data_IF_757476264836
#
_entry.id   IF_757476264836
#
_cell.length_a   1.000
_cell.length_b   1.000
_cell.length_c   1.000
_cell.angle_alpha   90.00
_cell.angle_beta   90.00
_cell.angle_gamma   90.00
#
_symmetry.space_group_name_H-M   'P 1'
#
loop_
_entity.id
_entity.type
_entity.pdbx_description
1 polymer ?
#
# COMPACT_ATOMS: atom_id res chain seq x y z
N UNK A 1 26.72 8.30 60.49
CA UNK A 1 25.51 8.73 61.36
C UNK A 1 25.27 7.73 62.42
N UNK A 2 25.53 7.77 63.58
CA UNK A 2 25.38 6.61 64.64
C UNK A 2 23.74 6.54 65.35
N UNK A 3 23.32 6.39 64.31
CA UNK A 3 21.31 6.00 64.36
C UNK A 3 21.18 5.61 66.04
N UNK A 4 21.88 4.77 66.71
CA UNK A 4 21.47 4.45 67.93
C UNK A 4 21.93 5.57 69.07
N UNK A 5 22.44 6.58 68.66
CA UNK A 5 23.09 7.74 69.71
C UNK A 5 21.99 8.46 69.76
N UNK A 6 21.55 9.34 68.20
CA UNK A 6 20.12 10.15 68.05
C UNK A 6 18.73 9.39 68.37
N UNK A 7 19.08 8.24 68.62
CA UNK A 7 17.44 7.43 68.75
C UNK A 7 17.10 7.55 70.34
N UNK A 8 18.49 7.27 71.11
CA UNK A 8 18.37 7.35 72.82
C UNK A 8 18.28 9.13 73.32
N UNK A 9 18.66 9.98 72.33
CA UNK A 9 18.53 11.32 72.64
C UNK A 9 17.02 11.74 72.36
N UNK A 10 16.91 11.18 71.38
CA UNK A 10 15.07 11.64 71.00
C UNK A 10 14.44 10.82 72.52
N UNK A 11 14.48 9.71 72.31
CA UNK A 11 13.80 8.67 73.63
C UNK A 11 13.54 9.73 75.02
N UNK A 12 14.86 9.90 75.45
CA UNK A 12 14.91 10.82 77.01
C UNK A 12 14.37 11.69 76.73
N UNK A 13 14.52 12.88 76.02
CA UNK A 13 13.70 14.15 75.38
C UNK A 13 12.22 13.97 75.39
N UNK A 14 11.67 12.51 74.73
CA UNK A 14 10.23 12.75 74.58
C UNK A 14 9.64 12.15 76.08
N UNK A 15 10.01 11.29 77.09
CA UNK A 15 9.83 10.52 78.18
C UNK A 15 9.53 11.96 78.96
N UNK A 16 10.46 12.80 78.55
CA UNK A 16 10.59 13.97 80.29
C UNK A 16 9.58 14.77 79.75
N UNK A 17 9.19 14.94 77.91
CA UNK A 17 7.89 15.93 77.74
C UNK A 17 6.91 15.28 78.23
N UNK A 18 6.33 14.04 77.85
CA UNK A 18 5.38 13.47 78.05
C UNK A 18 5.10 13.09 79.34
N UNK A 19 5.81 13.33 80.14
CA UNK A 19 5.46 13.28 81.75
C UNK A 19 5.25 14.43 82.01
N UNK A 20 4.82 15.48 81.59
CA UNK A 20 4.20 16.76 82.16
C UNK A 20 2.87 16.98 81.40
N UNK A 21 2.26 15.78 80.29
CA UNK A 21 1.13 16.13 79.69
C UNK A 21 0.00 15.48 80.22
N UNK A 22 -1.54 15.97 80.57
CA UNK A 22 -2.65 15.51 80.96
C UNK A 22 -2.98 14.21 80.54
N UNK A 23 -3.43 12.95 81.22
CA UNK A 23 -3.60 11.80 80.61
C UNK A 23 -4.60 11.64 79.36
N UNK A 24 -5.37 12.83 79.43
CA UNK A 24 -6.30 12.47 77.97
C UNK A 24 -5.58 12.87 76.99
N UNK A 25 -4.81 14.03 77.16
CA UNK A 25 -3.54 14.30 75.84
C UNK A 25 -2.81 12.79 75.20
N UNK A 26 -2.27 12.26 76.25
CA UNK A 26 -1.96 11.08 75.81
C UNK A 26 -2.77 9.95 74.98
N UNK A 27 -3.63 9.76 75.26
CA UNK A 27 -4.76 8.64 74.40
C UNK A 27 -4.78 9.46 73.08
N UNK A 28 -4.61 10.68 73.05
CA UNK A 28 -5.18 11.19 71.62
C UNK A 28 -3.75 11.30 71.24
N UNK A 29 -2.89 10.91 71.24
CA UNK A 29 -1.27 11.55 71.01
C UNK A 29 -0.86 10.11 70.85
N UNK A 30 -1.28 8.78 71.37
CA UNK A 30 -1.60 7.71 71.01
C UNK A 30 -2.16 7.12 69.26
N UNK A 31 -3.74 7.89 69.74
CA UNK A 31 -4.64 7.48 68.54
C UNK A 31 -4.45 8.27 67.35
N UNK A 32 -3.68 9.60 67.43
CA UNK A 32 -2.99 10.31 66.19
C UNK A 32 -1.50 9.50 65.61
N UNK A 33 -0.80 8.74 66.49
CA UNK A 33 0.19 8.22 66.09
C UNK A 33 -0.08 7.10 64.85
N UNK A 34 -1.42 5.92 65.60
CA UNK A 34 -1.87 4.81 65.34
C UNK A 34 -2.34 5.10 63.97
N UNK A 35 -2.66 5.95 63.79
CA UNK A 35 -4.05 6.89 62.65
C UNK A 35 -2.98 7.30 61.93
N UNK A 36 -1.50 7.52 61.61
CA UNK A 36 -0.41 8.17 61.10
C UNK A 36 0.19 6.91 60.49
N UNK A 37 0.42 6.32 61.69
CA UNK A 37 1.18 4.58 61.24
C UNK A 37 0.44 3.90 60.09
N UNK A 38 -0.34 3.55 60.30
CA UNK A 38 -1.95 3.23 59.42
C UNK A 38 -1.98 3.47 58.34
N UNK A 39 -1.72 5.28 58.24
CA UNK A 39 -1.63 5.79 56.87
C UNK A 39 -0.79 5.80 56.23
N UNK A 40 0.81 5.53 56.36
CA UNK A 40 1.81 5.33 56.08
C UNK A 40 1.98 3.80 55.39
N UNK A 41 1.41 2.75 56.19
CA UNK A 41 1.31 1.49 55.82
C UNK A 41 0.28 1.83 54.62
N UNK A 42 -0.85 1.84 54.26
CA UNK A 42 -2.24 2.62 53.40
C UNK A 42 -1.39 2.60 52.40
N UNK A 43 -0.65 4.15 52.43
CA UNK A 43 0.64 4.77 51.68
C UNK A 43 1.10 4.08 50.98
N UNK A 44 1.86 3.41 51.21
CA UNK A 44 3.09 2.30 50.80
C UNK A 44 2.52 1.26 49.85
N UNK A 45 1.51 0.66 50.68
CA UNK A 45 0.51 -0.83 50.00
C UNK A 45 0.26 -0.09 48.46
N UNK A 46 -0.96 0.80 48.74
CA UNK A 46 -1.26 1.71 47.40
C UNK A 46 -0.41 1.89 46.57
N UNK A 47 0.90 2.60 47.26
CA UNK A 47 1.77 3.34 45.93
C UNK A 47 2.53 2.16 45.13
N UNK A 48 2.58 0.86 45.80
CA UNK A 48 3.17 -0.48 44.99
C UNK A 48 2.25 -1.04 44.62
N UNK A 49 1.05 -1.44 44.58
CA UNK A 49 0.31 -2.13 43.85
C UNK A 49 -0.30 -0.69 42.42
N UNK A 50 -0.50 0.25 42.38
CA UNK A 50 -0.24 1.30 42.13
C UNK A 50 0.81 1.69 40.32
N UNK A 51 1.88 1.44 41.31
CA UNK A 51 2.93 0.76 40.61
C UNK A 51 3.25 0.04 39.62
N UNK A 52 2.61 -1.03 40.08
CA UNK A 52 2.03 -2.55 39.02
C UNK A 52 1.40 -2.63 38.33
N UNK A 53 0.41 -2.07 38.73
CA UNK A 53 -0.68 -1.63 37.81
C UNK A 53 -0.67 -0.74 36.49
N UNK A 54 -0.25 0.50 37.17
CA UNK A 54 0.36 1.14 35.70
C UNK A 54 1.40 0.63 34.92
N UNK A 55 2.44 -0.33 35.69
CA UNK A 55 3.67 -0.66 34.38
C UNK A 55 2.56 -1.79 33.45
N UNK A 56 1.65 -2.69 33.81
CA UNK A 56 0.62 -3.73 33.15
C UNK A 56 0.15 -2.56 32.04
N UNK A 57 -0.49 -1.61 32.32
CA UNK A 57 -1.16 -0.96 31.42
C UNK A 57 -0.21 -0.12 30.68
N UNK A 58 0.76 0.25 30.44
CA UNK A 58 1.42 1.02 30.03
C UNK A 58 2.06 -0.50 28.87
N UNK A 59 2.53 -1.52 29.35
CA UNK A 59 2.75 -2.19 28.54
C UNK A 59 1.46 -2.96 27.41
N UNK A 60 0.63 -2.63 28.16
CA UNK A 60 -0.86 -3.12 27.18
C UNK A 60 -1.30 -2.14 26.33
N UNK A 61 -0.92 -0.63 26.68
CA UNK A 61 -1.06 0.82 25.63
C UNK A 61 -0.48 0.46 24.52
N UNK A 62 1.32 -0.18 24.57
CA UNK A 62 2.23 0.19 23.63
C UNK A 62 1.68 -0.97 22.58
N UNK A 63 1.63 -2.60 23.24
CA UNK A 63 0.95 -3.28 22.81
C UNK A 63 -0.26 -3.35 21.35
N UNK A 64 -1.73 -2.82 22.24
CA UNK A 64 -2.68 -1.95 21.49
C UNK A 64 -2.02 -1.57 20.03
N UNK A 65 -1.01 -0.11 20.82
CA UNK A 65 -0.63 0.61 19.58
C UNK A 65 -0.12 0.01 18.46
N UNK A 66 0.87 -0.81 18.80
CA UNK A 66 1.39 -1.24 17.36
C UNK A 66 0.87 -2.42 17.18
N UNK A 67 -0.53 -2.84 17.40
CA UNK A 67 -1.23 -3.84 16.82
C UNK A 67 -2.40 -2.82 15.86
N UNK A 68 -2.77 -1.69 16.35
CA UNK A 68 -2.99 -1.00 15.71
C UNK A 68 -2.92 0.16 14.47
N UNK A 69 -1.31 0.20 14.42
CA UNK A 69 -0.34 0.84 13.58
C UNK A 69 -0.18 -0.68 12.25
N UNK A 70 -0.09 -1.60 12.89
CA UNK A 70 -0.14 -2.47 11.51
C UNK A 70 -1.32 -3.26 11.09
N UNK A 71 -2.79 -2.56 11.97
CA UNK A 71 -3.48 -3.03 11.07
C UNK A 71 -3.93 -2.02 10.43
N UNK A 72 -3.49 -0.40 10.73
CA UNK A 72 -3.92 0.53 10.01
C UNK A 72 -2.64 0.59 8.44
N UNK A 73 -1.80 0.12 8.84
CA UNK A 73 -0.72 0.07 7.77
C UNK A 73 -1.16 -1.34 6.30
N UNK A 74 -2.08 -2.19 6.90
CA UNK A 74 -2.25 -3.28 6.24
C UNK A 74 -3.79 -2.68 5.85
N UNK A 75 -4.59 -1.85 6.37
CA UNK A 75 -5.71 -1.07 5.26
C UNK A 75 -5.13 -0.13 4.48
N UNK A 76 -3.55 0.32 5.17
CA UNK A 76 -3.43 1.42 4.18
C UNK A 76 -3.27 0.86 2.70
N UNK A 77 -2.66 -0.08 2.84
CA UNK A 77 -1.90 -0.91 1.79
C UNK A 77 -3.12 -1.92 0.60
N UNK A 78 -3.94 -2.02 1.46
CA UNK A 78 -5.26 -2.19 1.05
C UNK A 78 -5.90 -1.51 0.16
N UNK A 79 -5.95 -0.28 0.74
CA UNK A 79 -6.80 0.62 -0.37
C UNK A 79 -6.32 1.01 -1.34
N UNK A 80 -4.81 1.49 -1.36
CA UNK A 80 -3.77 1.76 -2.29
C UNK A 80 -3.54 0.40 -3.20
N UNK A 81 -3.88 -0.86 -3.26
CA UNK A 81 -3.92 -2.35 -4.04
C UNK A 81 -6.07 -2.00 -4.61
N UNK A 82 -7.01 -1.51 -4.30
CA UNK A 82 -8.05 -1.63 -4.71
C UNK A 82 -7.84 -0.14 -5.86
N UNK A 83 -7.60 0.77 -5.13
CA UNK A 83 -7.17 1.83 -6.38
C UNK A 83 -5.90 1.66 -7.35
N UNK A 84 -5.20 0.79 -7.15
CA UNK A 84 -4.51 0.55 -8.20
C UNK A 84 -4.97 -0.43 -9.20
N UNK A 85 -6.23 -1.20 -8.59
CA UNK A 85 -6.94 -2.50 -9.46
C UNK A 85 -7.43 -1.71 -10.22
N UNK A 86 -8.23 -0.23 -9.87
CA UNK A 86 -9.30 0.09 -10.42
C UNK A 86 -8.40 1.38 -11.75
N UNK A 87 -7.60 1.63 -11.41
CA UNK A 87 -6.70 2.78 -12.39
C UNK A 87 -6.10 0.98 -13.63
N UNK A 88 -6.19 0.23 -13.06
CA UNK A 88 -5.54 -0.61 -14.55
C UNK A 88 -6.67 -1.16 -15.34
N UNK A 89 -7.78 -1.52 -14.40
CA UNK A 89 -9.03 -2.16 -15.13
C UNK A 89 -9.58 -1.08 -16.35
N UNK A 90 -9.54 0.42 -15.77
CA UNK A 90 -10.34 1.48 -16.48
C UNK A 90 -9.13 1.88 -17.59
N UNK A 91 -8.17 1.93 -17.36
CA UNK A 91 -6.83 1.93 -18.61
C UNK A 91 -7.05 1.02 -19.78
N UNK A 92 -7.04 -0.57 -18.91
CA UNK A 92 -7.60 -1.67 -20.24
C UNK A 92 -8.71 -1.59 -21.09
N UNK A 93 -9.59 -0.77 -20.16
CA UNK A 93 -11.02 -0.45 -21.07
C UNK A 93 -11.05 0.26 -22.08
N UNK A 94 -10.43 1.57 -21.67
CA UNK A 94 -10.25 2.13 -22.45
C UNK A 94 -9.38 2.10 -23.63
N UNK A 95 -8.35 1.56 -22.89
CA UNK A 95 -7.23 0.74 -24.38
C UNK A 95 -7.85 -0.48 -25.86
N UNK A 96 -8.58 -0.97 -24.89
CA UNK A 96 -9.30 -2.45 -25.52
C UNK A 96 -10.28 -1.64 -26.42
N UNK A 97 -10.81 -0.52 -25.95
CA UNK A 97 -11.86 -0.02 -26.68
C UNK A 97 -11.57 0.83 -27.87
N UNK A 98 -10.57 1.63 -27.41
CA UNK A 98 -10.18 2.73 -28.53
C UNK A 98 -8.85 2.18 -29.34
N UNK A 99 -8.31 1.38 -29.04
CA UNK A 99 -7.19 0.59 -29.67
C UNK A 99 -7.20 -1.15 -29.79
N UNK A 100 -8.27 -1.83 -29.36
CA UNK A 100 -7.81 -3.05 -29.27
C UNK A 100 -7.73 -3.89 -30.21
N UNK A 101 -9.12 -3.54 -31.59
CA UNK A 101 -9.58 -4.14 -32.29
C UNK A 101 -8.51 -3.75 -33.74
N UNK A 102 -7.86 -2.30 -33.37
CA UNK A 102 -7.13 -1.87 -34.71
C UNK A 102 -6.01 -2.09 -34.68
N UNK A 103 -4.78 -2.04 -33.23
CA UNK A 103 -3.86 -3.33 -33.08
C UNK A 103 -3.71 -4.62 -33.49
N UNK A 104 -5.17 -5.67 -32.98
CA UNK A 104 -5.31 -6.75 -33.50
C UNK A 104 -5.68 -7.11 -34.93
N UNK A 105 -5.97 -6.29 -35.85
CA UNK A 105 -5.99 -6.14 -37.11
C UNK A 105 -5.27 -4.86 -37.97
N UNK A 106 -4.20 -4.86 -37.18
CA UNK A 106 -3.30 -3.93 -37.94
C UNK A 106 -2.42 -4.76 -39.34
N UNK A 107 -3.27 -4.36 -40.09
CA UNK A 107 -2.62 -4.90 -41.65
C UNK A 107 -1.35 -4.10 -41.70
N UNK A 108 0.04 -5.09 -41.40
CA UNK A 108 1.33 -4.69 -42.06
C UNK A 108 1.66 -4.35 -43.51
N UNK A 109 0.36 -3.91 -44.06
CA UNK A 109 0.58 -3.51 -45.45
C UNK A 109 0.67 -1.42 -45.37
N UNK A 110 0.10 -0.84 -44.05
CA UNK A 110 0.27 0.35 -44.08
C UNK A 110 -1.30 0.97 -44.27
N UNK A 111 -2.58 0.61 -42.92
CA UNK A 111 -3.37 1.76 -42.28
C UNK A 111 -2.68 2.52 -40.99
N UNK A 112 -2.45 3.31 -41.18
CA UNK A 112 -2.13 4.50 -40.57
C UNK A 112 -2.95 4.07 -39.10
N UNK A 113 -2.43 4.27 -37.76
CA UNK A 113 -3.35 3.75 -36.61
C UNK A 113 -3.71 5.20 -36.22
N UNK A 114 -5.14 5.00 -35.98
CA UNK A 114 -5.65 6.94 -35.55
C UNK A 114 -4.82 7.03 -33.92
N UNK A 115 -4.99 8.81 -34.58
CA UNK A 115 -4.05 9.36 -33.38
C UNK A 115 -4.95 9.72 -32.14
N UNK A 116 -4.19 8.67 -31.21
CA UNK A 116 -4.28 9.37 -29.68
C UNK A 116 -3.38 10.04 -29.32
N UNK A 117 -4.13 11.25 -28.35
CA UNK A 117 -3.71 12.08 -28.11
C UNK A 117 -3.29 11.50 -26.60
N UNK A 118 -2.19 11.81 -26.23
CA UNK A 118 -1.72 11.63 -25.16
C UNK A 118 -0.71 12.68 -24.63
N UNK A 119 -1.54 13.32 -23.66
CA UNK A 119 -0.48 14.62 -22.54
C UNK A 119 -1.01 13.99 -21.11
N UNK A 120 -0.98 13.40 -21.16
CA UNK A 120 -1.71 13.06 -19.62
C UNK A 120 -1.15 11.39 -18.92
N UNK A 121 -0.55 12.35 -17.44
CA UNK A 121 -0.29 11.01 -16.17
C UNK A 121 -1.28 9.86 -15.94
N UNK A 122 -1.07 9.06 -17.41
CA UNK A 122 -2.21 7.76 -17.12
C UNK A 122 -2.17 6.79 -15.73
N UNK A 123 -1.19 6.83 -15.50
CA UNK A 123 -0.57 6.12 -13.92
C UNK A 123 -0.29 6.46 -13.07
N UNK A 124 -1.32 7.75 -12.68
CA UNK A 124 -1.24 8.56 -11.64
C UNK A 124 -0.94 7.64 -10.08
N UNK A 125 -1.95 6.91 -10.22
CA UNK A 125 -1.92 5.97 -9.02
C UNK A 125 -0.62 5.19 -8.65
N UNK A 126 -0.35 4.81 -9.70
CA UNK A 126 0.81 3.72 -9.70
C UNK A 126 2.27 4.99 -9.20
N UNK A 127 2.29 6.17 -10.36
CA UNK A 127 3.67 6.56 -10.13
C UNK A 127 3.06 7.30 -8.72
N UNK A 128 2.11 7.68 -8.03
CA UNK A 128 2.21 8.54 -6.81
C UNK A 128 2.44 7.07 -5.39
N UNK A 129 1.80 6.10 -5.66
CA UNK A 129 2.32 4.91 -4.96
C UNK A 129 3.50 3.98 -5.07
N UNK A 130 4.07 4.27 -5.55
CA UNK A 130 5.50 3.69 -5.88
C UNK A 130 6.21 2.48 -4.48
N UNK A 131 6.26 4.01 -3.72
CA UNK A 131 7.10 3.45 -2.52
C UNK A 131 5.86 2.67 -1.64
N UNK A 132 4.88 2.31 -1.57
CA UNK A 132 3.98 1.39 -0.85
C UNK A 132 3.72 0.30 -1.44
N UNK A 133 4.06 -0.12 -2.89
CA UNK A 133 4.27 -1.08 -3.67
C UNK A 133 5.20 -2.24 -3.71
N UNK A 134 6.31 -1.31 -2.99
CA UNK A 134 7.25 -2.33 -2.06
C UNK A 134 6.73 -3.07 -1.09
N UNK A 135 5.94 -2.61 -0.01
CA UNK A 135 5.41 -2.66 0.93
C UNK A 135 4.54 -4.00 1.04
N UNK A 136 3.96 -4.50 0.21
CA UNK A 136 2.97 -5.14 -0.53
C UNK A 136 3.74 -6.89 0.21
N UNK A 137 3.30 -7.41 1.05
CA UNK A 137 3.90 -9.01 1.15
C UNK A 137 4.13 -9.76 0.28
N UNK A 138 3.10 -10.50 -0.46
CA UNK A 138 3.25 -11.03 -1.46
C UNK A 138 4.32 -10.62 -2.76
N UNK A 139 5.08 -11.24 -3.30
CA UNK A 139 6.32 -10.74 -4.09
C UNK A 139 5.71 -11.25 -5.53
N UNK A 140 4.78 -12.28 -5.76
CA UNK A 140 4.59 -12.71 -6.55
C UNK A 140 3.68 -11.18 -7.20
N UNK A 141 2.32 -10.94 -6.68
CA UNK A 141 1.75 -9.99 -6.85
C UNK A 141 2.48 -8.00 -7.22
N UNK A 142 3.17 -8.23 -6.13
CA UNK A 142 4.16 -7.19 -6.39
C UNK A 142 5.02 -7.06 -7.80
N UNK A 143 5.66 -8.37 -8.51
CA UNK A 143 6.27 -8.76 -9.81
C UNK A 143 5.28 -8.19 -10.65
N UNK A 144 3.89 -9.20 -10.75
CA UNK A 144 3.61 -9.10 -11.43
C UNK A 144 3.03 -7.13 -11.41
N UNK A 145 2.10 -6.68 -10.83
CA UNK A 145 1.93 -5.35 -10.97
C UNK A 145 2.94 -4.12 -11.33
N UNK A 146 4.20 -4.35 -11.09
CA UNK A 146 5.50 -3.46 -11.91
C UNK A 146 5.28 -4.39 -13.16
N UNK A 147 5.27 -5.28 -13.78
CA UNK A 147 5.42 -5.76 -14.76
C UNK A 147 4.36 -5.59 -15.38
N UNK A 148 3.09 -5.25 -15.15
CA UNK A 148 1.88 -4.85 -15.89
C UNK A 148 1.92 -3.30 -15.86
N UNK A 149 2.12 -2.58 -15.36
CA UNK A 149 3.25 -1.45 -15.24
C UNK A 149 3.65 -1.08 -16.19
N UNK A 150 4.99 -1.85 -16.34
CA UNK A 150 6.06 -1.74 -17.72
C UNK A 150 5.13 -1.94 -18.85
N UNK A 151 4.53 -2.94 -19.22
CA UNK A 151 4.29 -3.07 -20.24
C UNK A 151 3.30 -2.34 -21.11
N UNK A 152 2.67 -1.74 -20.42
CA UNK A 152 1.24 -0.40 -20.04
C UNK A 152 2.49 0.93 -20.93
N UNK A 153 3.04 0.96 -20.05
CA UNK A 153 3.86 2.14 -20.67
C UNK A 153 4.69 1.46 -22.14
N UNK A 154 5.41 0.48 -21.76
CA UNK A 154 6.20 0.06 -23.33
C UNK A 154 5.07 -0.19 -24.47
N UNK A 155 3.76 0.00 -24.31
CA UNK A 155 2.64 -0.29 -25.18
C UNK A 155 2.71 1.44 -26.05
N UNK A 156 2.46 1.91 -25.13
CA UNK A 156 1.95 3.19 -25.11
C UNK A 156 3.21 4.24 -26.07
N UNK A 157 4.45 3.81 -25.58
CA UNK A 157 5.33 4.37 -26.05
C UNK A 157 5.99 3.63 -27.66
N UNK A 158 5.37 2.65 -27.72
CA UNK A 158 5.61 1.86 -29.00
C UNK A 158 4.34 2.40 -30.12
N UNK A 159 3.45 2.73 -29.40
CA UNK A 159 2.34 3.09 -30.32
C UNK A 159 2.53 4.32 -30.66
N UNK A 160 3.12 5.28 -30.19
CA UNK A 160 3.55 6.74 -30.23
C UNK A 160 4.72 6.65 -31.58
N UNK A 161 5.90 5.88 -30.95
CA UNK A 161 6.90 5.56 -31.96
C UNK A 161 6.10 5.13 -33.37
N UNK A 162 5.54 4.13 -33.38
CA UNK A 162 4.34 3.82 -34.80
C UNK A 162 4.02 5.08 -35.97
N UNK A 163 3.31 5.70 -35.17
CA UNK A 163 2.07 6.74 -35.52
C UNK A 163 3.65 8.20 -36.01
N UNK A 164 4.32 8.07 -34.95
CA UNK A 164 5.85 9.12 -35.72
C UNK A 164 6.43 8.32 -36.69
N UNK A 165 6.55 6.84 -36.70
CA UNK A 165 7.43 6.49 -38.17
C UNK A 165 6.52 6.66 -39.55
N UNK A 166 5.03 6.69 -38.85
CA UNK A 166 4.15 7.00 -40.53
C UNK A 166 4.29 7.94 -41.11
N UNK A 167 3.90 9.26 -40.26
CA UNK A 167 3.96 10.72 -40.29
C UNK A 167 5.54 11.26 -41.52
N UNK A 168 6.27 10.33 -41.15
CA UNK A 168 7.57 10.63 -41.96
C UNK A 168 7.67 10.39 -43.38
N UNK A 169 6.62 8.90 -43.55
CA UNK A 169 6.24 8.55 -45.18
C UNK A 169 5.98 9.78 -45.86
N UNK A 170 6.23 10.44 -46.90
CA UNK A 170 5.60 11.64 -47.51
C UNK A 170 4.13 10.77 -47.98
N UNK A 171 2.97 11.28 -48.02
CA UNK A 171 1.71 11.11 -48.77
C UNK A 171 1.97 11.24 -50.03
N UNK A 172 3.10 12.17 -50.60
CA UNK A 172 3.11 12.57 -52.24
C UNK A 172 4.33 11.77 -52.76
N UNK A 173 5.32 10.80 -51.76
CA UNK A 173 6.29 10.62 -52.69
C UNK A 173 5.95 9.83 -53.53
N UNK A 174 6.17 9.73 -54.74
CA UNK A 174 6.33 9.31 -55.97
C UNK A 174 7.36 7.86 -55.94
N UNK A 175 7.33 6.93 -55.67
CA UNK A 175 7.89 5.58 -55.36
C UNK A 175 9.00 5.39 -56.45
N UNK A 176 9.27 6.31 -57.51
CA UNK A 176 10.09 5.90 -58.15
C UNK A 176 11.36 7.14 -58.20
N UNK A 177 10.64 8.21 -57.60
CA UNK A 177 11.70 9.50 -57.46
C UNK A 177 12.24 9.64 -55.35
N UNK A 178 11.52 9.29 -54.66
CA UNK A 178 12.05 8.81 -53.64
C UNK A 178 12.66 7.47 -53.36
N UNK A 179 14.16 7.02 -52.86
CA UNK A 179 14.00 5.60 -52.71
C UNK A 179 13.12 6.26 -51.36
N UNK A 180 12.57 5.15 -50.72
CA UNK A 180 11.44 4.84 -49.65
C UNK A 180 12.88 3.85 -49.04
N UNK A 181 13.79 3.54 -48.70
CA UNK A 181 14.64 2.75 -48.63
C UNK A 181 14.03 1.21 -48.30
N UNK A 182 14.49 0.11 -48.63
CA UNK A 182 13.84 -1.07 -47.72
C UNK A 182 13.59 -0.89 -46.38
N UNK A 183 14.11 -0.10 -45.69
CA UNK A 183 14.69 -0.06 -44.30
C UNK A 183 13.49 1.03 -43.87
N UNK A 184 12.77 1.70 -44.38
CA UNK A 184 12.03 2.49 -43.85
C UNK A 184 10.54 1.58 -43.41
N UNK A 185 10.45 0.19 -45.29
CA UNK A 185 9.40 -0.37 -44.89
C UNK A 185 9.39 -1.62 -43.84
N UNK A 186 10.68 -1.83 -43.81
CA UNK A 186 10.90 -2.98 -42.68
C UNK A 186 10.82 -2.43 -41.41
N UNK A 187 11.23 -1.09 -41.05
CA UNK A 187 10.84 -0.76 -39.66
C UNK A 187 9.75 -0.56 -39.77
N UNK A 188 8.37 -0.02 -40.15
CA UNK A 188 7.37 -0.17 -40.14
C UNK A 188 6.68 -2.04 -39.86
N UNK A 189 7.24 -2.65 -40.69
CA UNK A 189 6.61 -4.37 -40.50
C UNK A 189 7.15 -4.16 -39.22
N UNK A 190 8.33 -4.24 -38.71
CA UNK A 190 8.77 -4.38 -37.15
C UNK A 190 8.20 -3.97 -36.34
N UNK A 191 8.50 -2.72 -36.35
CA UNK A 191 6.68 -1.73 -35.53
C UNK A 191 5.83 -2.13 -35.18
N UNK A 192 5.17 -2.76 -36.32
CA UNK A 192 3.52 -3.43 -35.81
C UNK A 192 3.55 -4.39 -35.23
N UNK A 193 4.38 -5.05 -35.81
CA UNK A 193 4.54 -6.89 -34.93
C UNK A 193 5.11 -6.67 -33.42
N UNK A 194 6.10 -5.73 -33.15
CA UNK A 194 6.17 -5.60 -31.70
C UNK A 194 5.44 -5.05 -31.06
N UNK A 195 4.40 -3.91 -31.85
CA UNK A 195 3.20 -3.30 -30.97
C UNK A 195 2.03 -4.29 -30.50
N UNK A 196 1.69 -5.15 -31.67
CA UNK A 196 1.12 -6.60 -31.24
C UNK A 196 1.53 -7.37 -30.23
N UNK A 197 2.58 -7.73 -30.47
CA UNK A 197 3.42 -8.52 -29.39
C UNK A 197 3.01 -7.96 -27.80
N UNK A 198 3.58 -6.86 -27.83
CA UNK A 198 3.26 -5.64 -26.36
C UNK A 198 2.10 -5.97 -26.01
N UNK A 199 0.57 -5.83 -26.64
CA UNK A 199 -0.49 -5.87 -26.45
C UNK A 199 -0.66 -7.25 -26.02
N UNK A 200 -0.07 -8.38 -26.84
CA UNK A 200 -0.57 -9.18 -26.10
C UNK A 200 -0.21 -9.92 -24.71
N UNK A 201 0.90 -9.21 -24.75
CA UNK A 201 2.18 -9.59 -23.00
C UNK A 201 1.11 -8.75 -22.35
N UNK A 202 0.58 -7.15 -22.75
CA UNK A 202 0.03 -6.84 -21.61
C UNK A 202 -1.48 -7.58 -21.29
N UNK A 203 -1.73 -8.15 -22.45
CA UNK A 203 -3.45 -8.40 -22.07
C UNK A 203 -2.94 -9.58 -21.23
N UNK A 204 -2.43 -10.88 -21.74
CA UNK A 204 -2.08 -11.67 -21.00
C UNK A 204 -2.10 -11.71 -19.28
N UNK A 205 -0.45 -10.28 -19.30
CA UNK A 205 -0.37 -9.72 -17.84
C UNK A 205 -1.58 -9.32 -16.89
N UNK A 206 -2.42 -8.41 -17.53
CA UNK A 206 -3.58 -7.63 -16.75
C UNK A 206 -4.44 -8.91 -16.33
N UNK A 207 -4.53 -9.91 -17.02
CA UNK A 207 -5.31 -11.01 -16.85
C UNK A 207 -4.89 -11.77 -15.17
N UNK A 208 -3.67 -11.93 -15.45
CA UNK A 208 -2.68 -12.50 -14.30
C UNK A 208 -2.26 -11.55 -13.25
N UNK A 209 -2.94 -10.28 -13.12
CA UNK A 209 -2.49 -9.37 -12.35
C UNK A 209 -3.88 -9.26 -11.79
N UNK A 210 -4.81 -9.30 -12.07
CA UNK A 210 -6.69 -9.11 -11.86
C UNK A 210 -6.95 -10.44 -11.04
N UNK A 211 -6.44 -11.48 -11.42
CA UNK A 211 -6.44 -12.78 -10.21
C UNK A 211 -5.98 -13.09 -9.14
N UNK A 212 -4.56 -12.26 -9.16
CA UNK A 212 -3.82 -11.91 -7.83
C UNK A 212 -4.22 -11.06 -7.21
N UNK A 213 -4.78 -9.73 -7.43
CA UNK A 213 -5.28 -8.74 -6.81
C UNK A 213 -6.50 -8.57 -6.15
N UNK A 214 -7.46 -9.77 -7.44
CA UNK A 214 -8.99 -9.81 -6.41
C UNK A 214 -9.01 -11.57 -5.81
N UNK A 215 -7.88 -12.16 -5.24
CA UNK A 215 -7.55 -13.25 -4.81
C UNK A 215 -6.97 -12.45 -3.33
N UNK A 216 -5.85 -11.70 -3.30
CA UNK A 216 -5.57 -10.57 -2.43
C UNK A 216 -6.31 -9.70 -1.79
N UNK A 217 -7.78 -9.46 -2.44
CA UNK A 217 -8.52 -8.27 -1.98
C UNK A 217 -9.94 -9.15 -1.39
N UNK A 218 -9.58 -10.54 -1.35
CA UNK A 218 -10.86 -11.19 -1.47
C UNK A 218 -12.29 -10.85 -2.30
N UNK A 219 -11.51 -10.29 -3.60
CA UNK A 219 -12.70 -9.92 -4.58
C UNK A 219 -13.47 -11.67 -5.27
N UNK A 220 -15.06 -11.47 -5.85
CA UNK A 220 -15.29 -12.28 -6.64
C UNK A 220 -14.86 -11.62 -8.20
N UNK A 221 -14.31 -12.79 -8.61
CA UNK A 221 -14.18 -12.09 -9.86
C UNK A 221 -14.76 -11.32 -11.13
N UNK A 222 -14.29 -10.55 -11.59
CA UNK A 222 -15.79 -9.67 -12.46
C UNK A 222 -15.33 -10.33 -13.87
N UNK A 223 -16.04 -10.31 -14.90
CA UNK A 223 -16.20 -10.74 -15.87
C UNK A 223 -15.52 -9.35 -16.86
N UNK A 224 -14.77 -9.17 -17.68
CA UNK A 224 -13.75 -8.46 -18.52
C UNK A 224 -14.69 -8.34 -20.34
N UNK A 225 -14.91 -7.40 -20.42
CA UNK A 225 -15.45 -6.65 -21.68
C UNK A 225 -13.78 -7.02 -22.79
N UNK A 226 -13.26 -7.92 -23.42
CA UNK A 226 -11.94 -7.99 -24.48
C UNK A 226 -11.07 -8.65 -23.74
N UNK A 227 -11.29 -9.55 -22.35
CA UNK A 227 -10.42 -10.45 -21.87
C UNK A 227 -11.13 -11.52 -21.62
N UNK A 228 -12.64 -12.06 -21.28
CA UNK A 228 -13.14 -12.89 -21.26
C UNK A 228 -13.95 -13.46 -22.29
N UNK A 229 -14.64 -12.55 -23.16
CA UNK A 229 -15.25 -13.10 -24.53
C UNK A 229 -14.90 -13.83 -25.38
N UNK A 230 -13.55 -13.99 -25.62
CA UNK A 230 -13.18 -15.06 -26.67
C UNK A 230 -13.33 -16.27 -26.37
N UNK A 231 -13.91 -16.71 -25.08
CA UNK A 231 -14.01 -18.28 -25.02
C UNK A 231 -15.45 -18.81 -25.22
N UNK A 232 -16.39 -17.98 -24.58
CA UNK A 232 -17.74 -18.40 -24.71
C UNK A 232 -18.48 -18.04 -25.77
N UNK A 233 -18.18 -17.49 -26.77
CA UNK A 233 -18.65 -17.12 -28.07
C UNK A 233 -18.24 -18.17 -29.25
N UNK A 234 -16.84 -18.48 -29.04
CA UNK A 234 -16.51 -19.66 -29.94
C UNK A 234 -17.46 -21.04 -29.48
N UNK A 235 -17.70 -21.08 -28.00
CA UNK A 235 -19.03 -22.37 -27.63
C UNK A 235 -19.75 -22.43 -28.17
N UNK A 236 -20.74 -21.36 -28.72
CA UNK A 236 -22.03 -20.76 -29.16
C UNK A 236 -22.48 -20.98 -30.43
N UNK A 237 -21.35 -21.24 -31.44
CA UNK A 237 -21.34 -21.31 -33.06
C UNK A 237 -21.07 -22.66 -33.34
N UNK A 238 -21.02 -23.41 -32.41
CA UNK A 238 -20.18 -24.69 -32.72
C UNK A 238 -21.33 -25.87 -32.96
N UNK A 239 -22.32 -25.44 -32.04
CA UNK A 239 -24.40 -26.34 -31.70
C UNK A 239 -24.71 -25.91 -32.72
#
# INVERSE_FOLDING_TARGET
>A
MDFPLIANQIWNSLTEFLSRLPPWIWFQAIATLLAAGIAVIGATIAAKAAYRNSARHWLQEVETQRQRARDAERERISGILHALREEILQLWLILAADLGAQIETLDLKRKPLPYWSYNQSYFSVFDRNAGAIGQIEDGQLRTCLVRTYMFAKRLVDQYQGYTRMDLRVPANANPATTGASADTTYALHAGALALVESYQALKKNIELLRNLLDAELGLKKTPLPFIDFTEEQGKKREG
#
